data_IF_856622696421
#
_entry.id   IF_856622696421
#
_cell.length_a   1.000
_cell.length_b   1.000
_cell.length_c   1.000
_cell.angle_alpha   90.00
_cell.angle_beta   90.00
_cell.angle_gamma   90.00
#
_symmetry.space_group_name_H-M   'P 1'
#
loop_
_entity.id
_entity.type
_entity.pdbx_description
1 polymer ?
#
# COMPACT_ATOMS: atom_id res chain seq x y z
N UNK A 1 0.59 27.50 -8.09
CA UNK A 1 -0.70 26.30 -8.37
C UNK A 1 -1.60 26.58 -7.46
N UNK A 2 -1.06 25.62 -6.20
CA UNK A 2 -1.66 25.86 -4.87
C UNK A 2 -2.16 26.79 -3.96
N UNK A 3 -1.55 27.98 -4.06
CA UNK A 3 -1.97 28.89 -3.62
C UNK A 3 -3.55 29.60 -4.60
N UNK A 4 -3.48 29.55 -5.83
CA UNK A 4 -4.40 29.78 -6.96
C UNK A 4 -5.70 29.17 -6.80
N UNK A 5 -5.41 27.97 -6.08
CA UNK A 5 -6.59 26.80 -5.72
C UNK A 5 -6.89 27.34 -4.51
N UNK A 6 -6.44 27.70 -3.46
CA UNK A 6 -6.90 28.32 -2.32
C UNK A 6 -7.75 29.14 -2.32
N UNK A 7 -7.50 30.39 -3.37
CA UNK A 7 -8.38 31.51 -3.55
C UNK A 7 -9.63 30.91 -4.06
N UNK A 8 -9.60 29.80 -4.72
CA UNK A 8 -11.22 29.55 -5.77
C UNK A 8 -11.68 28.16 -5.08
N UNK A 9 -11.36 27.58 -4.02
CA UNK A 9 -11.61 26.62 -3.58
C UNK A 9 -13.14 27.05 -2.69
N UNK A 10 -14.13 26.20 -2.51
CA UNK A 10 -15.18 26.14 -1.58
C UNK A 10 -14.99 25.54 -0.10
N UNK A 11 -13.77 24.78 0.02
CA UNK A 11 -13.57 23.86 1.36
C UNK A 11 -12.81 24.39 1.87
N UNK A 12 -11.82 24.00 2.97
CA UNK A 12 -10.67 24.34 3.49
C UNK A 12 -9.18 23.51 2.71
N UNK A 13 -8.51 24.17 2.59
CA UNK A 13 -7.11 24.06 1.85
C UNK A 13 -6.13 24.05 3.03
N UNK A 14 -5.37 23.17 3.50
CA UNK A 14 -4.10 23.43 4.57
C UNK A 14 -2.92 22.89 3.61
N UNK A 15 -1.98 23.87 3.46
CA UNK A 15 -0.77 23.37 2.79
C UNK A 15 0.19 23.05 3.57
N UNK A 16 0.96 21.98 3.35
CA UNK A 16 2.38 21.99 4.25
C UNK A 16 3.11 21.70 3.96
N UNK A 17 4.43 22.54 2.85
CA UNK A 17 5.64 21.96 2.86
C UNK A 17 6.59 20.62 3.47
N UNK A 18 7.04 20.11 3.20
CA UNK A 18 8.10 19.54 3.32
C UNK A 18 9.14 19.08 2.24
N UNK A 19 10.56 18.78 2.60
CA UNK A 19 11.60 18.19 1.96
C UNK A 19 11.21 16.49 1.62
N UNK A 20 11.40 16.03 0.77
CA UNK A 20 11.31 14.82 -0.12
C UNK A 20 11.95 14.20 0.98
N UNK A 21 11.33 13.05 1.77
CA UNK A 21 11.76 12.26 2.17
C UNK A 21 11.06 10.79 1.96
N UNK A 22 9.93 11.02 1.00
CA UNK A 22 9.55 9.54 0.25
C UNK A 22 8.13 9.71 0.82
N UNK A 23 7.06 9.44 0.19
CA UNK A 23 5.49 9.53 0.63
C UNK A 23 5.12 9.12 1.32
N UNK A 24 5.58 7.53 2.35
CA UNK A 24 5.05 7.63 3.64
C UNK A 24 5.71 8.52 5.01
N UNK A 25 6.83 9.31 4.60
CA UNK A 25 6.61 10.00 5.70
C UNK A 25 5.58 11.67 5.53
N UNK A 26 5.32 11.90 4.24
CA UNK A 26 4.06 12.69 3.75
C UNK A 26 2.76 12.20 4.40
N UNK A 27 2.63 10.92 3.92
CA UNK A 27 1.12 10.52 4.82
C UNK A 27 1.26 10.59 6.45
N UNK A 28 2.29 9.87 6.82
CA UNK A 28 3.02 10.18 8.31
C UNK A 28 1.74 11.61 9.11
N UNK A 29 2.54 12.63 8.38
CA UNK A 29 2.23 13.90 8.28
C UNK A 29 0.84 14.31 8.10
N UNK A 30 0.29 14.17 7.12
CA UNK A 30 -1.11 14.27 6.64
C UNK A 30 -2.11 13.76 7.65
N UNK A 31 -1.80 12.47 7.88
CA UNK A 31 -2.46 11.60 9.47
C UNK A 31 -2.44 12.48 10.37
N UNK A 32 -1.73 13.10 11.38
CA UNK A 32 -1.00 13.57 11.82
C UNK A 32 -1.83 15.27 12.10
N UNK A 33 -1.78 15.84 10.99
CA UNK A 33 -2.31 17.53 11.17
C UNK A 33 -3.83 17.03 10.16
N UNK A 34 -4.71 15.72 10.19
CA UNK A 34 -5.51 15.36 9.63
C UNK A 34 -6.89 15.68 11.08
N UNK A 35 -7.19 16.61 10.85
CA UNK A 35 -9.16 16.45 11.60
C UNK A 35 -10.20 15.92 11.30
N UNK A 36 -10.33 15.53 10.22
CA UNK A 36 -11.52 14.88 9.33
C UNK A 36 -11.54 13.18 10.51
N UNK A 37 -12.72 12.96 10.06
CA UNK A 37 -12.40 11.56 10.47
C UNK A 37 -12.19 10.31 9.55
N UNK A 38 -12.08 10.68 8.45
CA UNK A 38 -12.00 9.86 7.32
C UNK A 38 -10.80 10.48 7.13
N UNK A 39 -9.68 10.13 6.52
CA UNK A 39 -8.35 10.30 5.53
C UNK A 39 -8.44 9.19 4.71
N UNK A 40 -8.52 10.17 3.26
CA UNK A 40 -8.15 9.25 2.07
C UNK A 40 -6.74 10.07 1.57
N UNK A 41 -6.12 9.13 0.83
CA UNK A 41 -5.00 9.33 0.01
C UNK A 41 -5.41 9.61 -1.77
N UNK A 42 -5.23 10.91 -1.98
CA UNK A 42 -4.99 11.08 -3.53
C UNK A 42 -3.82 11.64 -3.95
N UNK A 43 -3.22 10.70 -5.10
CA UNK A 43 -2.16 11.58 -5.44
C UNK A 43 -2.43 12.55 -6.63
N UNK A 44 -1.13 13.36 -6.43
CA UNK A 44 -1.23 14.26 -7.17
C UNK A 44 -1.46 14.72 -8.93
N UNK A 45 -1.44 13.65 -9.39
CA UNK A 45 -1.78 13.02 -11.03
C UNK A 45 -2.54 12.09 -11.15
N UNK A 46 -3.50 12.11 -10.05
CA UNK A 46 -4.73 11.15 -9.88
C UNK A 46 -6.01 12.18 -9.87
N UNK A 47 -7.01 11.67 -10.24
CA UNK A 47 -8.65 12.38 -10.31
C UNK A 47 -9.67 11.66 -9.16
N UNK A 48 -10.57 12.54 -8.55
CA UNK A 48 -12.05 11.49 -8.01
C UNK A 48 -12.67 12.22 -9.24
N UNK A 49 -13.62 10.57 -9.09
CA UNK A 49 -15.54 11.25 -9.78
C UNK A 49 -16.05 12.39 -8.75
N UNK A 50 -16.64 12.97 -9.59
CA UNK A 50 -17.28 14.07 -9.52
C UNK A 50 -18.53 13.67 -7.80
N UNK A 51 -18.83 12.40 -8.05
CA UNK A 51 -19.65 11.98 -6.93
C UNK A 51 -18.97 11.11 -5.94
N UNK A 52 -17.74 11.46 -5.75
CA UNK A 52 -16.47 10.19 -5.03
C UNK A 52 -16.95 11.03 -3.25
N UNK A 53 -16.86 12.11 -2.82
CA UNK A 53 -16.87 12.37 -1.33
C UNK A 53 -18.33 12.14 -1.12
N UNK A 54 -19.55 12.26 -1.85
CA UNK A 54 -21.09 12.14 -1.41
C UNK A 54 -21.02 10.53 -0.96
N UNK A 55 -21.13 9.70 -1.91
CA UNK A 55 -21.13 8.35 -1.79
C UNK A 55 -19.67 7.66 -1.13
N UNK A 56 -18.53 8.23 -0.37
CA UNK A 56 -17.78 7.64 0.82
C UNK A 56 -18.65 7.87 1.81
N UNK A 57 -19.39 9.53 1.81
CA UNK A 57 -20.48 9.99 3.09
C UNK A 57 -21.43 8.82 3.17
N UNK A 58 -21.99 8.35 2.15
CA UNK A 58 -23.33 7.67 2.14
C UNK A 58 -22.81 6.37 2.76
N UNK A 59 -21.99 5.86 2.41
CA UNK A 59 -21.76 4.22 2.35
C UNK A 59 -20.76 3.69 3.84
N UNK A 60 -20.48 5.31 4.37
CA UNK A 60 -19.50 5.45 5.47
C UNK A 60 -20.85 5.37 6.91
N UNK A 61 -21.96 5.90 6.50
CA UNK A 61 -22.79 5.63 7.35
C UNK A 61 -23.61 4.34 7.82
N UNK A 62 -23.42 3.68 6.86
CA UNK A 62 -23.55 1.91 7.14
C UNK A 62 -22.52 1.29 8.24
N UNK A 63 -21.29 1.68 8.37
CA UNK A 63 -20.46 1.47 9.12
C UNK A 63 -19.74 1.96 10.24
N UNK A 64 -20.54 3.74 10.16
CA UNK A 64 -19.59 4.23 11.38
C UNK A 64 -20.01 3.89 12.94
N UNK A 65 -20.80 3.03 13.41
CA UNK A 65 -21.11 2.68 14.84
C UNK A 65 -20.39 1.65 15.13
N UNK A 66 -19.46 0.85 13.83
CA UNK A 66 -19.27 -0.79 13.90
C UNK A 66 -17.89 -0.60 13.96
N UNK A 67 -17.39 -0.63 15.10
CA UNK A 67 -15.52 -0.63 15.69
C UNK A 67 -15.32 -2.13 15.23
N UNK A 68 -15.53 -2.34 14.12
CA UNK A 68 -14.68 -3.93 13.80
C UNK A 68 -14.01 -3.75 12.42
N UNK A 69 -15.17 -2.07 11.46
CA UNK A 69 -14.75 -1.52 10.13
C UNK A 69 -13.13 -0.18 10.33
N UNK A 70 -12.78 -0.28 10.26
CA UNK A 70 -11.42 0.48 9.50
C UNK A 70 -11.82 1.44 8.66
N UNK A 71 -13.02 1.43 7.91
CA UNK A 71 -12.81 2.22 6.62
C UNK A 71 -13.67 1.47 5.40
N UNK A 72 -13.32 2.32 4.51
CA UNK A 72 -13.84 1.60 3.09
C UNK A 72 -12.85 1.52 2.30
N UNK A 73 -13.17 0.83 1.20
CA UNK A 73 -12.40 0.76 0.00
C UNK A 73 -13.01 0.25 -1.46
N UNK A 74 -12.63 1.34 -2.34
CA UNK A 74 -13.08 1.41 -3.29
C UNK A 74 -12.42 0.85 -4.96
N UNK A 75 -13.00 0.69 -6.05
CA UNK A 75 -12.14 0.03 -7.11
C UNK A 75 -11.47 1.95 -7.92
N UNK A 76 -10.18 1.35 -8.01
CA UNK A 76 -9.71 2.34 -9.15
C UNK A 76 -10.10 2.29 -10.06
N UNK A 77 -9.83 2.95 -11.28
CA UNK A 77 -10.23 2.71 -12.91
C UNK A 77 -9.18 3.65 -13.49
N UNK A 78 -8.70 3.10 -14.76
CA UNK A 78 -8.17 4.25 -15.91
C UNK A 78 -9.02 4.89 -16.35
N UNK A 79 -8.27 6.46 -16.92
CA UNK A 79 -9.01 7.30 -17.29
C UNK A 79 -10.29 6.65 -18.65
N UNK A 80 -10.11 5.76 -19.41
CA UNK A 80 -11.08 5.25 -19.87
C UNK A 80 -12.46 4.43 -19.44
N UNK A 81 -12.27 4.23 -17.77
CA UNK A 81 -13.38 3.86 -16.78
C UNK A 81 -13.47 2.15 -16.63
N UNK A 82 -12.19 1.56 -17.16
CA UNK A 82 -12.16 0.03 -17.37
C UNK A 82 -11.18 -0.05 -16.17
N UNK A 83 -11.92 -0.99 -14.84
CA UNK A 83 -11.42 -1.18 -13.40
C UNK A 83 -10.19 -1.71 -13.34
N UNK A 84 -8.94 -1.30 -12.00
CA UNK A 84 -7.67 -1.70 -12.07
C UNK A 84 -7.63 -2.96 -11.55
N UNK A 85 -7.09 -4.16 -12.17
CA UNK A 85 -7.16 -5.49 -11.85
C UNK A 85 -8.83 -6.28 -12.08
N UNK A 86 -9.13 -5.67 -12.81
CA UNK A 86 -10.69 -5.87 -13.80
C UNK A 86 -12.21 -6.03 -12.46
N UNK A 87 -13.00 -6.11 -13.48
CA UNK A 87 -14.31 -6.22 -12.84
C UNK A 87 -14.08 -7.62 -11.32
N UNK A 88 -15.09 -6.79 -10.41
CA UNK A 88 -15.64 -7.83 -9.38
C UNK A 88 -16.90 -8.19 -9.55
N UNK A 89 -17.13 -9.51 -9.03
CA UNK A 89 -18.94 -10.12 -8.64
C UNK A 89 -19.59 -9.55 -7.70
N UNK A 90 -19.30 -8.61 -6.85
CA UNK A 90 -19.60 -8.65 -5.39
C UNK A 90 -19.95 -6.89 -5.81
N UNK A 91 -21.42 -6.43 -4.80
CA UNK A 91 -21.53 -5.68 -4.82
C UNK A 91 -21.12 -4.37 -3.64
N UNK A 92 -21.27 -5.18 -2.63
CA UNK A 92 -20.47 -5.06 -1.32
C UNK A 92 -19.98 -6.40 -0.75
N UNK A 93 -18.52 -5.81 -0.12
CA UNK A 93 -17.70 -7.18 0.46
C UNK A 93 -16.92 -7.01 1.44
N UNK A 94 -17.29 -7.24 3.06
CA UNK A 94 -16.86 -7.13 4.25
C UNK A 94 -16.28 -7.39 4.26
N UNK A 95 -14.36 -7.53 4.27
CA UNK A 95 -13.54 -8.36 4.88
C UNK A 95 -12.20 -7.81 4.86
N UNK A 96 -11.32 -7.92 6.10
CA UNK A 96 -9.83 -7.70 5.93
C UNK A 96 -8.98 -7.36 4.42
N UNK A 97 -7.90 -6.61 4.48
CA UNK A 97 -7.33 -6.13 3.28
C UNK A 97 -6.38 -7.70 3.10
N UNK A 98 -6.12 -8.47 3.49
CA UNK A 98 -5.61 -9.50 3.46
C UNK A 98 -5.82 -10.67 3.05
N UNK A 99 -7.48 -10.76 3.48
CA UNK A 99 -8.88 -11.93 2.67
C UNK A 99 -8.89 -11.28 1.47
N UNK A 100 -9.08 -10.36 1.44
CA UNK A 100 -8.80 -9.32 0.13
C UNK A 100 -8.32 -9.33 -0.94
N UNK A 101 -6.87 -9.06 -0.97
CA UNK A 101 -6.07 -9.69 -1.44
C UNK A 101 -5.59 -11.22 -1.48
N UNK A 102 -5.14 -11.82 -0.54
CA UNK A 102 -4.64 -13.44 -0.63
C UNK A 102 -5.49 -14.49 -0.85
N UNK A 103 -6.78 -14.63 -0.20
CA UNK A 103 -7.94 -15.92 0.10
C UNK A 103 -8.71 -15.30 -1.29
N UNK A 104 -9.25 -14.05 -1.37
CA UNK A 104 -10.27 -13.87 -2.50
C UNK A 104 -9.68 -13.75 -3.98
N UNK A 105 -8.24 -13.13 -4.21
CA UNK A 105 -7.24 -13.20 -5.02
C UNK A 105 -7.76 -11.97 -5.85
N UNK A 106 -8.44 -10.91 -5.66
CA UNK A 106 -8.58 -9.81 -6.03
C UNK A 106 -7.92 -8.98 -6.01
N UNK A 107 -7.42 -8.52 -7.48
CA UNK A 107 -6.35 -8.03 -8.03
C UNK A 107 -6.56 -6.45 -8.35
N UNK A 108 -5.57 -5.63 -8.36
CA UNK A 108 -4.82 -4.23 -8.81
C UNK A 108 -5.43 -3.41 -7.76
N UNK A 109 -5.04 -2.17 -7.32
CA UNK A 109 -5.06 -1.10 -6.29
C UNK A 109 -6.17 -0.69 -6.23
N UNK A 110 -6.66 -0.46 -5.28
CA UNK A 110 -7.83 -0.13 -4.84
C UNK A 110 -7.87 1.47 -3.99
N UNK A 111 -8.89 2.08 -3.92
CA UNK A 111 -8.94 3.16 -3.15
C UNK A 111 -9.38 3.55 -1.37
N UNK A 112 -8.30 2.75 -0.91
CA UNK A 112 -8.67 2.59 0.23
C UNK A 112 -9.16 3.89 0.87
N UNK A 113 -9.96 4.24 2.31
CA UNK A 113 -10.36 5.54 3.10
C UNK A 113 -10.59 4.60 4.45
N UNK A 114 -9.63 5.24 5.57
CA UNK A 114 -8.96 4.72 6.53
C UNK A 114 -9.77 5.86 7.76
N UNK A 115 -10.27 5.60 8.86
CA UNK A 115 -10.61 5.90 10.09
C UNK A 115 -9.49 6.86 10.46
N UNK A 116 -9.35 7.89 10.44
CA UNK A 116 -8.21 9.05 10.93
C UNK A 116 -7.68 8.34 12.06
N UNK A 117 -8.22 8.17 13.18
CA UNK A 117 -7.97 8.15 14.01
C UNK A 117 -6.98 6.39 14.50
N UNK A 118 -7.38 5.34 13.68
CA UNK A 118 -6.53 4.34 13.16
C UNK A 118 -5.72 4.23 12.19
N UNK A 119 -5.61 5.24 11.61
CA UNK A 119 -4.09 5.58 11.23
C UNK A 119 -3.29 5.83 11.83
N UNK A 120 -3.71 7.19 13.01
CA UNK A 120 -2.62 7.38 14.04
C UNK A 120 -1.98 6.56 15.04
N UNK A 121 -2.80 5.59 15.06
CA UNK A 121 -2.17 4.41 16.03
C UNK A 121 -1.33 3.72 15.40
N UNK A 122 -1.07 3.58 14.09
CA UNK A 122 -0.09 2.65 13.25
C UNK A 122 -0.03 3.67 12.11
N UNK A 123 1.45 4.45 12.72
CA UNK A 123 2.40 5.39 11.61
C UNK A 123 3.10 4.24 10.43
N UNK A 124 3.45 4.84 9.23
CA UNK A 124 4.59 4.40 9.00
C UNK A 124 6.18 4.50 9.52
N UNK A 125 6.60 3.36 9.54
CA UNK A 125 8.39 3.42 10.47
C UNK A 125 8.94 4.12 9.46
N UNK A 126 10.32 4.67 9.81
CA UNK A 126 10.81 5.37 9.35
C UNK A 126 12.46 5.15 8.99
N UNK A 127 13.36 4.71 8.33
CA UNK A 127 14.61 3.66 8.64
C UNK A 127 15.38 5.15 7.57
N UNK A 128 16.50 5.13 8.21
CA UNK A 128 17.30 6.04 8.03
C UNK A 128 18.25 6.05 6.73
N UNK A 129 17.97 7.06 6.02
CA UNK A 129 18.37 7.09 4.10
C UNK A 129 17.35 6.46 2.91
N UNK A 130 16.07 5.84 3.79
CA UNK A 130 15.16 4.79 3.09
C UNK A 130 14.32 6.50 2.69
N UNK A 131 13.67 6.25 1.40
CA UNK A 131 12.75 7.23 0.97
C UNK A 131 11.64 6.32 0.36
N UNK A 132 11.32 5.08 0.95
CA UNK A 132 10.47 4.51 0.48
C UNK A 132 9.50 3.27 1.67
N UNK A 133 8.98 3.00 1.70
CA UNK A 133 8.52 1.97 2.54
C UNK A 133 6.56 1.45 2.09
N UNK A 134 6.87 0.35 1.83
CA UNK A 134 5.49 -0.39 1.29
C UNK A 134 4.31 0.16 2.21
N UNK A 135 3.50 0.65 1.44
CA UNK A 135 2.25 1.19 1.90
C UNK A 135 1.65 -0.24 2.64
N UNK A 136 1.74 -1.56 1.83
CA UNK A 136 0.89 -2.37 2.55
C UNK A 136 1.52 -3.26 3.81
N UNK A 137 2.75 -2.82 4.18
CA UNK A 137 3.39 -3.02 5.33
C UNK A 137 2.55 -2.61 6.70
N UNK A 138 1.94 -0.84 6.38
CA UNK A 138 1.07 -0.49 7.58
C UNK A 138 -0.43 -0.60 7.63
N UNK A 139 -1.30 -1.32 6.35
CA UNK A 139 -2.31 -1.57 6.11
C UNK A 139 -2.52 -2.78 6.33
N UNK A 140 -1.79 -3.91 5.92
CA UNK A 140 -1.50 -5.60 7.19
C UNK A 140 -1.55 -5.03 8.11
N UNK A 141 -0.81 -4.52 8.88
CA UNK A 141 -1.16 -4.16 10.69
C UNK A 141 -2.22 -4.25 10.35
N UNK A 142 -3.01 -3.23 10.01
CA UNK A 142 -4.09 -2.77 10.33
C UNK A 142 -5.29 -3.81 10.26
N UNK A 143 -5.16 -4.50 9.18
CA UNK A 143 -6.23 -5.56 8.60
C UNK A 143 -5.40 -7.09 9.57
N UNK A 144 -5.33 -7.24 10.24
CA UNK A 144 -4.82 -7.72 11.56
C UNK A 144 -6.18 -7.61 12.56
N UNK A 145 -6.58 -6.61 12.65
CA UNK A 145 -7.38 -6.54 13.77
C UNK A 145 -9.01 -5.98 12.84
N UNK A 146 -8.78 -5.00 12.23
CA UNK A 146 -9.88 -4.73 11.15
C UNK A 146 -10.66 -5.08 10.01
N UNK A 147 -11.54 -4.99 9.64
CA UNK A 147 -12.12 -5.46 8.35
C UNK A 147 -12.58 -3.83 7.35
N UNK A 148 -12.21 -4.02 6.28
CA UNK A 148 -12.86 -3.07 5.13
C UNK A 148 -14.37 -3.10 4.52
N UNK A 149 -15.14 -2.12 4.42
CA UNK A 149 -15.83 -2.52 3.60
C UNK A 149 -15.62 -2.09 1.91
N UNK A 150 -15.66 -3.28 1.17
CA UNK A 150 -15.05 -2.91 0.16
C UNK A 150 -16.21 -2.92 -0.77
N UNK A 151 -16.36 -1.68 -2.13
CA UNK A 151 -17.46 -1.69 -2.77
C UNK A 151 -17.24 -1.16 -4.00
N UNK A 152 -18.10 -2.00 -5.14
CA UNK A 152 -17.77 -1.99 -6.32
C UNK A 152 -18.62 -0.86 -6.89
N UNK A 153 -17.61 0.21 -6.86
CA UNK A 153 -17.77 1.57 -7.16
C UNK A 153 -16.79 2.00 -7.60
N UNK A 154 -16.28 2.58 -8.80
CA UNK A 154 -15.18 3.44 -9.62
C UNK A 154 -15.22 4.96 -9.08
N UNK A 155 -14.53 5.41 -8.14
CA UNK A 155 -14.31 6.73 -7.66
C UNK A 155 -13.17 7.26 -7.71
N UNK A 156 -12.06 6.85 -8.03
CA UNK A 156 -10.77 6.82 -8.31
C UNK A 156 -10.31 6.71 -9.54
N UNK A 157 -9.97 7.21 -10.39
CA UNK A 157 -8.91 7.66 -11.81
C UNK A 157 -7.92 7.85 -12.00
N UNK A 158 -6.71 7.28 -12.09
CA UNK A 158 -5.07 6.98 -12.66
C UNK A 158 -4.86 6.21 -14.12
N UNK A 159 -3.31 6.86 -14.01
CA UNK A 159 -2.67 5.89 -14.91
C UNK A 159 -1.64 5.47 -14.41
N UNK A 160 -1.09 4.52 -15.16
CA UNK A 160 0.43 3.74 -14.73
C UNK A 160 1.33 4.49 -15.84
N UNK A 161 1.77 5.20 -15.26
CA UNK A 161 2.97 5.64 -16.71
C UNK A 161 4.17 4.78 -16.54
N UNK A 162 5.08 4.61 -17.78
CA UNK A 162 6.29 3.63 -17.50
C UNK A 162 7.25 4.01 -17.01
N UNK A 163 7.46 5.13 -16.42
CA UNK A 163 8.26 5.38 -15.92
C UNK A 163 8.32 6.29 -13.91
N UNK A 164 7.00 5.94 -14.17
CA UNK A 164 6.24 5.85 -12.36
C UNK A 164 7.12 4.83 -11.58
N UNK A 165 6.48 5.18 -10.18
CA UNK A 165 7.31 4.15 -8.99
C UNK A 165 7.13 2.58 -9.62
N UNK A 166 5.98 2.19 -9.63
CA UNK A 166 5.17 1.18 -9.92
C UNK A 166 6.04 0.44 -10.95
N UNK A 167 6.56 1.26 -11.79
CA UNK A 167 7.61 0.64 -13.28
C UNK A 167 8.93 0.25 -12.48
N UNK A 168 9.25 0.99 -11.54
CA UNK A 168 10.91 0.76 -10.57
C UNK A 168 10.39 0.10 -9.47
N UNK A 169 9.73 -0.49 -8.98
CA UNK A 169 9.53 -1.31 -7.69
C UNK A 169 10.50 -1.88 -7.33
N UNK A 170 11.03 -2.96 -8.06
CA UNK A 170 11.93 -3.37 -7.73
C UNK A 170 13.30 -2.94 -7.06
N UNK A 171 13.82 -1.95 -8.38
CA UNK A 171 14.72 -0.96 -7.79
C UNK A 171 14.65 -0.37 -6.54
N UNK A 172 13.32 0.27 -6.51
CA UNK A 172 13.27 0.83 -5.01
C UNK A 172 13.27 0.23 -3.94
N UNK A 173 12.26 -0.96 -4.11
CA UNK A 173 12.83 -2.43 -2.93
C UNK A 173 14.14 -2.77 -2.83
N UNK A 174 15.41 -2.90 -3.77
CA UNK A 174 16.86 -2.90 -3.47
C UNK A 174 17.42 -1.69 -2.53
N UNK A 175 17.22 -0.56 -3.14
CA UNK A 175 17.60 0.75 -2.36
C UNK A 175 17.60 1.10 -0.81
N UNK A 176 15.93 0.53 -0.64
CA UNK A 176 14.82 1.07 0.30
C UNK A 176 14.80 -0.76 1.40
N UNK A 177 16.23 -1.07 2.00
CA UNK A 177 16.50 -2.62 1.84
C UNK A 177 15.24 -2.95 3.23
N UNK A 178 15.60 -2.15 4.20
CA UNK A 178 15.05 -2.56 5.72
C UNK A 178 13.36 -2.37 5.82
N UNK A 179 12.78 -1.33 4.44
CA UNK A 179 11.66 -1.03 4.98
C UNK A 179 10.86 -2.10 3.67
N UNK A 180 12.01 -3.09 2.84
CA UNK A 180 11.40 -4.26 2.27
C UNK A 180 11.60 -5.26 3.24
N UNK A 181 12.46 -5.46 3.92
CA UNK A 181 12.83 -7.04 5.12
C UNK A 181 12.09 -6.69 5.78
N UNK A 182 11.25 -5.45 6.20
CA UNK A 182 10.11 -5.55 7.55
C UNK A 182 8.84 -5.81 6.93
N UNK A 183 8.36 -5.59 5.83
CA UNK A 183 7.10 -5.67 4.89
C UNK A 183 7.32 -7.30 4.49
N UNK A 184 8.59 -7.84 4.57
CA UNK A 184 8.10 -9.55 4.12
C UNK A 184 8.29 -10.37 5.33
N UNK A 185 9.15 -9.73 6.62
CA UNK A 185 9.10 -10.41 7.67
C UNK A 185 7.65 -10.52 8.24
N UNK A 186 7.18 -9.61 8.27
CA UNK A 186 5.61 -9.32 8.71
C UNK A 186 4.98 -9.86 8.41
N UNK A 187 4.59 -9.81 6.74
CA UNK A 187 3.69 -10.56 6.17
C UNK A 187 4.05 -12.04 6.07
N UNK A 188 5.38 -12.45 6.07
CA UNK A 188 5.09 -13.86 6.44
C UNK A 188 4.90 -14.69 8.20
N UNK A 189 4.84 -14.15 8.58
CA UNK A 189 4.67 -14.37 10.30
C UNK A 189 2.82 -13.77 10.23
N UNK A 190 2.03 -13.67 9.17
CA UNK A 190 0.44 -12.96 9.07
C UNK A 190 -0.32 -14.68 8.61
N UNK A 191 -1.27 -14.81 8.86
CA UNK A 191 -2.57 -15.78 8.45
C UNK A 191 -2.68 -15.62 7.31
N UNK A 192 -1.74 -16.11 6.18
CA UNK A 192 -1.93 -16.01 4.77
C UNK A 192 -1.82 -17.37 4.61
N UNK A 193 -1.81 -18.05 3.10
CA UNK A 193 -1.63 -19.48 2.57
C UNK A 193 -0.42 -19.13 2.18
N UNK A 194 -0.41 -21.04 2.40
CA UNK A 194 1.14 -21.36 2.32
C UNK A 194 1.59 -21.14 0.88
N UNK A 195 1.42 -20.96 -0.10
CA UNK A 195 2.11 -20.82 -1.38
C UNK A 195 1.96 -18.99 -1.10
N UNK A 196 1.61 -18.14 -0.48
CA UNK A 196 2.00 -16.78 -0.34
C UNK A 196 3.48 -16.91 0.58
N UNK A 197 3.21 -17.73 1.70
CA UNK A 197 4.14 -17.28 2.69
C UNK A 197 5.30 -18.01 1.75
N UNK A 198 5.50 -18.91 0.80
CA UNK A 198 6.75 -19.48 0.15
C UNK A 198 7.08 -18.06 -0.71
N UNK A 199 6.20 -17.94 -1.92
CA UNK A 199 6.71 -15.99 -2.21
C UNK A 199 7.04 -15.13 -0.98
N UNK A 200 6.78 -14.75 -0.31
CA UNK A 200 7.42 -13.77 0.44
C UNK A 200 8.49 -14.29 1.31
N UNK A 201 9.21 -15.20 1.30
CA UNK A 201 10.02 -16.02 2.48
C UNK A 201 11.21 -15.83 0.76
N UNK A 202 11.13 -15.73 -0.27
CA UNK A 202 11.51 -15.79 -1.63
C UNK A 202 12.14 -14.21 -1.67
N UNK A 203 11.07 -14.03 -1.84
CA UNK A 203 11.27 -12.24 -1.44
C UNK A 203 12.24 -11.51 -0.67
N UNK A 204 11.69 -12.00 0.49
CA UNK A 204 12.61 -11.33 1.48
C UNK A 204 14.35 -11.85 1.84
N UNK A 205 14.16 -13.06 1.15
CA UNK A 205 16.38 -13.69 1.05
C UNK A 205 16.62 -13.23 -0.40
N UNK A 206 15.67 -12.56 -1.22
CA UNK A 206 16.04 -12.04 -2.64
C UNK A 206 16.70 -10.61 -2.36
N UNK A 207 15.72 -9.50 -1.65
CA UNK A 207 16.32 -8.37 -1.13
C UNK A 207 17.35 -8.05 0.47
N UNK A 208 17.10 -9.59 1.09
CA UNK A 208 18.53 -9.20 2.21
C UNK A 208 19.73 -9.44 1.43
N UNK A 209 20.02 -10.10 0.35
CA UNK A 209 20.86 -9.73 -0.48
C UNK A 209 21.60 -8.24 -0.89
N UNK A 210 20.46 -7.55 -0.77
CA UNK A 210 20.67 -6.01 -0.98
C UNK A 210 21.60 -5.58 -0.21
N UNK A 211 21.13 -6.20 1.54
CA UNK A 211 21.14 -5.29 2.34
C UNK A 211 23.02 -4.92 2.89
N UNK A 212 23.40 -3.58 3.29
CA UNK A 212 24.92 -3.65 3.73
C UNK A 212 25.57 -4.23 5.04
N UNK A 213 24.56 -4.59 5.90
CA UNK A 213 24.82 -5.64 7.18
C UNK A 213 25.05 -7.06 6.66
N UNK A 214 25.47 -7.72 7.59
CA UNK A 214 25.37 -9.08 7.68
C UNK A 214 23.97 -9.77 6.93
N UNK A 215 24.56 -9.83 5.51
CA UNK A 215 23.49 -10.10 4.39
C UNK A 215 23.08 -11.89 4.86
N UNK A 216 23.98 -12.70 4.94
CA UNK A 216 24.38 -13.97 5.18
C UNK A 216 23.23 -13.99 6.36
N UNK A 217 22.96 -13.65 7.53
CA UNK A 217 22.11 -14.20 8.67
C UNK A 217 20.48 -13.84 8.07
N UNK A 218 20.45 -12.83 7.48
CA UNK A 218 19.33 -12.48 6.81
C UNK A 218 18.73 -13.18 5.54
N UNK A 219 19.61 -13.69 5.31
CA UNK A 219 19.31 -14.71 3.99
C UNK A 219 19.04 -16.12 4.39
N UNK A 220 19.35 -16.57 5.27
CA UNK A 220 19.08 -17.76 5.86
C UNK A 220 18.15 -17.98 7.08
N UNK A 221 17.13 -16.91 7.40
CA UNK A 221 16.16 -16.76 8.50
C UNK A 221 15.21 -17.76 8.00
N UNK A 222 15.09 -18.33 6.91
CA UNK A 222 14.20 -19.27 6.37
C UNK A 222 14.98 -21.16 6.57
N UNK A 223 15.14 -21.39 7.47
CA UNK A 223 16.03 -22.85 6.92
C UNK A 223 14.89 -23.87 6.57
N UNK A 224 13.89 -23.85 7.09
CA UNK A 224 12.89 -25.04 6.53
C UNK A 224 13.16 -24.97 5.28
N UNK A 225 12.48 -23.93 4.56
CA UNK A 225 12.22 -23.68 3.28
C UNK A 225 13.31 -23.36 2.41
N UNK A 226 14.45 -23.69 2.69
CA UNK A 226 15.88 -23.34 2.07
C UNK A 226 16.00 -23.92 0.72
N UNK A 227 15.76 -25.62 0.70
CA UNK A 227 15.92 -25.88 -0.40
C UNK A 227 14.96 -25.61 -1.56
N UNK A 228 14.17 -24.53 -1.43
CA UNK A 228 13.25 -24.23 -1.77
C UNK A 228 13.36 -22.41 -2.68
N UNK A 229 13.53 -21.60 -1.32
CA UNK A 229 13.58 -20.45 -1.44
C UNK A 229 15.00 -20.01 -1.79
N UNK A 230 15.99 -20.46 -1.30
CA UNK A 230 17.53 -20.24 -1.31
C UNK A 230 17.84 -19.66 -2.89
N UNK A 231 17.55 -21.21 -4.15
CA UNK A 231 18.41 -20.85 -5.17
C UNK A 231 17.15 -20.16 -6.23
N UNK A 232 15.76 -19.85 -5.70
CA UNK A 232 14.78 -18.84 -6.26
C UNK A 232 15.21 -17.64 -6.11
N UNK A 233 15.25 -17.01 -4.90
CA UNK A 233 15.70 -16.01 -4.54
C UNK A 233 17.14 -15.39 -4.98
N UNK A 234 18.55 -16.07 -5.11
CA UNK A 234 19.82 -15.82 -5.91
C UNK A 234 19.76 -15.64 -7.03
N UNK A 235 18.47 -16.62 -8.14
CA UNK A 235 18.04 -16.29 -9.13
C UNK A 235 17.69 -14.92 -9.41
N UNK A 236 16.55 -14.99 -8.65
CA UNK A 236 16.02 -13.89 -8.53
C UNK A 236 16.43 -12.26 -8.76
N UNK A 237 17.57 -11.94 -7.69
CA UNK A 237 18.34 -11.52 -7.25
C UNK A 237 19.51 -10.74 -8.48
N UNK A 238 20.14 -12.17 -8.83
CA UNK A 238 20.74 -11.86 -10.05
C UNK A 238 20.30 -11.07 -11.59
N UNK A 239 19.26 -11.63 -11.75
CA UNK A 239 18.28 -10.76 -12.86
C UNK A 239 18.26 -9.44 -12.59
N UNK A 240 17.53 -9.40 -11.15
CA UNK A 240 17.15 -7.71 -11.20
C UNK A 240 18.20 -6.86 -11.33
N UNK A 241 19.59 -7.94 -10.79
CA UNK A 241 21.00 -6.60 -10.40
C UNK A 241 21.13 -6.06 -12.48
N UNK A 242 21.50 -7.35 -13.10
CA UNK A 242 21.51 -7.37 -14.61
C UNK A 242 20.33 -6.02 -14.81
N UNK A 243 19.21 -5.88 -14.33
CA UNK A 243 17.66 -4.76 -14.76
C UNK A 243 17.86 -3.52 -14.76
N UNK A 244 18.73 -3.79 -13.38
CA UNK A 244 19.01 -2.27 -12.90
C UNK A 244 20.34 -1.55 -13.48
N UNK A 245 21.20 -2.22 -14.21
CA UNK A 245 22.16 -1.73 -14.49
C UNK A 245 22.21 -1.68 -16.12
N UNK A 246 21.21 -1.69 -16.51
CA UNK A 246 20.72 -1.53 -17.79
C UNK A 246 20.08 0.05 -17.83
#
# INVERSE_FOLDING_TARGET
VIDEFMEIATFSIRYFYQENSGKHIAINRGVRESKGELFFIVDSDDYLSEMAVERIQSDYKAIIGDTTFCGLSYLRAYHDGKAIGGEVNYSTLDCNLLDYKLRYKIKGDKAEIYKTEILKEYPFPQYTGERFCPEALVFNRIALKYKLRHINAKIYYCEYLPDGLTAKIVKVRMDCVQASLAYYRELYQMDIPYTQKVKTAINYCRFALCAPCDKWKLFFKYPQLGIIVYPIAICLHVRDLARVTE
#
